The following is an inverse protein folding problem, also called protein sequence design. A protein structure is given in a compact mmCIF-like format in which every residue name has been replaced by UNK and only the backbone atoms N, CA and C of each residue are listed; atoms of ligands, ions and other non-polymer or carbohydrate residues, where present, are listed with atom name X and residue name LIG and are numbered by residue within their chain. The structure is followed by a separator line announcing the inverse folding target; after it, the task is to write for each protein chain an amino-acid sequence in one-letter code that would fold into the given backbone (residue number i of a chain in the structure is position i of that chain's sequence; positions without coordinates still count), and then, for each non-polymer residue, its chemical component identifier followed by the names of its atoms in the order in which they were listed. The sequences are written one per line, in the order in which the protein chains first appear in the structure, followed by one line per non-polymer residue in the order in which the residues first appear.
data_IF_554621072788
#
_entry.id   IF_554621072788
#
_cell.length_a   1.000
_cell.length_b   1.000
_cell.length_c   1.000
_cell.angle_alpha   90.00
_cell.angle_beta   90.00
_cell.angle_gamma   90.00
#
_symmetry.space_group_name_H-M   'P 1'
#
loop_
_entity.id
_entity.type
_entity.pdbx_description
1 polymer ?
#
# COMPACT_ATOMS: atom_id res chain seq x y z
N UNK A 1 -2.00 -7.16 -17.09
CA UNK A 1 -1.85 -5.59 -17.67
C UNK A 1 -1.26 -4.74 -16.22
N UNK A 2 -0.13 -4.66 -16.76
CA UNK A 2 0.52 -3.24 -16.31
C UNK A 2 0.36 -2.71 -14.99
N UNK A 3 0.72 -2.75 -13.88
CA UNK A 3 0.94 -2.08 -12.99
C UNK A 3 2.58 -1.12 -12.66
N UNK A 4 3.28 -1.64 -13.94
CA UNK A 4 4.25 -0.78 -14.18
C UNK A 4 4.38 0.51 -14.69
N UNK A 5 2.79 1.28 -14.95
CA UNK A 5 2.89 2.12 -15.36
C UNK A 5 2.77 3.95 -14.60
N UNK A 6 3.03 3.63 -13.46
CA UNK A 6 2.41 4.70 -12.58
C UNK A 6 4.06 4.95 -11.92
N UNK A 7 5.49 3.98 -11.50
CA UNK A 7 6.52 4.33 -11.28
C UNK A 7 6.61 5.23 -12.51
N UNK A 8 6.62 6.69 -11.85
CA UNK A 8 7.40 7.62 -12.29
C UNK A 8 8.80 7.71 -12.64
N UNK A 9 9.15 7.77 -13.73
CA UNK A 9 10.99 7.38 -14.21
C UNK A 9 11.75 7.81 -13.29
N UNK A 10 12.51 6.81 -12.70
CA UNK A 10 13.14 7.23 -11.26
C UNK A 10 14.42 8.95 -11.62
N UNK A 11 14.06 10.17 -10.78
CA UNK A 11 14.49 11.13 -11.39
C UNK A 11 15.85 10.98 -11.65
N UNK A 12 16.03 11.38 -12.99
CA UNK A 12 17.53 11.08 -13.71
C UNK A 12 18.22 12.84 -12.82
N UNK A 13 19.16 12.09 -11.53
CA UNK A 13 19.85 12.76 -11.01
C UNK A 13 21.12 12.65 -12.20
N UNK A 14 21.30 13.97 -12.59
CA UNK A 14 23.10 13.65 -13.45
C UNK A 14 24.22 13.22 -12.90
N UNK A 15 24.46 13.16 -11.19
CA UNK A 15 25.11 12.62 -10.47
C UNK A 15 25.20 10.83 -10.44
N UNK A 16 24.37 10.82 -10.47
CA UNK A 16 24.07 9.24 -10.74
C UNK A 16 24.54 8.31 -11.93
N UNK A 17 25.68 7.14 -11.67
CA UNK A 17 25.70 6.38 -13.23
C UNK A 17 24.34 5.98 -13.73
N UNK A 18 24.48 6.08 -15.06
CA UNK A 18 22.75 5.72 -15.74
C UNK A 18 22.75 4.36 -15.30
N UNK A 19 21.63 3.87 -13.95
CA UNK A 19 20.65 3.18 -13.97
C UNK A 19 20.14 2.47 -14.75
N UNK A 20 20.23 1.17 -15.18
CA UNK A 20 19.83 0.84 -16.24
C UNK A 20 18.27 -0.13 -15.72
N UNK A 21 17.23 0.87 -16.31
CA UNK A 21 15.90 0.18 -15.98
C UNK A 21 15.33 -0.79 -16.82
N UNK A 22 15.15 -2.29 -16.09
CA UNK A 22 14.40 -3.58 -16.70
C UNK A 22 13.14 -3.27 -16.42
N UNK A 23 12.08 -3.42 -16.84
CA UNK A 23 10.71 -3.65 -16.85
C UNK A 23 10.26 -5.06 -17.24
N UNK A 24 9.65 -5.61 -15.67
CA UNK A 24 9.74 -6.80 -15.24
C UNK A 24 8.26 -7.35 -15.22
N UNK A 25 7.50 -7.66 -16.63
CA UNK A 25 6.31 -7.47 -17.19
C UNK A 25 5.63 -9.17 -17.30
N UNK A 26 6.11 -9.96 -17.12
CA UNK A 26 5.55 -11.15 -17.63
C UNK A 26 5.37 -12.17 -15.58
N UNK A 27 4.74 -12.85 -15.46
CA UNK A 27 4.70 -13.89 -14.35
C UNK A 27 6.20 -14.54 -13.83
N UNK A 28 6.73 -14.85 -14.79
CA UNK A 28 7.52 -15.94 -14.85
C UNK A 28 8.82 -14.27 -14.15
N UNK A 29 8.74 -13.58 -14.98
CA UNK A 29 10.12 -12.76 -14.23
C UNK A 29 10.03 -13.04 -12.94
N UNK A 30 9.11 -12.81 -12.01
CA UNK A 30 8.90 -12.58 -10.88
C UNK A 30 9.98 -14.11 -10.02
N UNK A 31 9.81 -15.25 -10.90
CA UNK A 31 10.95 -16.13 -10.71
C UNK A 31 12.26 -15.83 -10.97
N UNK A 32 12.17 -15.67 -11.92
CA UNK A 32 14.21 -15.21 -12.49
C UNK A 32 14.53 -14.56 -11.92
N UNK A 33 14.09 -13.13 -11.43
CA UNK A 33 14.25 -11.99 -10.08
C UNK A 33 14.92 -12.49 -9.08
N UNK A 34 14.01 -13.45 -8.38
CA UNK A 34 13.94 -14.38 -7.01
C UNK A 34 15.81 -15.20 -7.31
N UNK A 35 16.16 -15.68 -8.43
CA UNK A 35 17.33 -16.17 -8.60
C UNK A 35 18.24 -15.51 -9.64
N UNK A 36 17.89 -14.82 -10.17
CA UNK A 36 18.99 -13.86 -10.43
C UNK A 36 19.58 -12.52 -9.70
N UNK A 37 20.53 -12.76 -9.22
CA UNK A 37 20.83 -11.23 -7.96
C UNK A 37 22.04 -10.36 -8.69
N UNK A 38 22.43 -10.94 -9.90
CA UNK A 38 23.69 -10.40 -10.45
C UNK A 38 23.81 -10.60 -12.14
N UNK A 39 23.85 -9.96 -12.89
CA UNK A 39 24.24 -9.92 -14.34
C UNK A 39 25.15 -9.40 -14.55
N UNK A 40 26.03 -9.71 -15.45
CA UNK A 40 27.40 -9.41 -15.81
C UNK A 40 28.22 -8.39 -14.80
N UNK A 41 28.50 -8.92 -13.81
CA UNK A 41 28.91 -7.90 -12.20
C UNK A 41 28.24 -6.87 -11.70
N UNK A 42 27.06 -6.52 -12.44
CA UNK A 42 26.01 -5.50 -12.15
C UNK A 42 24.68 -6.33 -11.33
N UNK A 43 24.51 -5.93 -9.87
CA UNK A 43 23.25 -6.10 -9.18
C UNK A 43 22.08 -5.93 -9.36
N UNK A 44 21.39 -6.70 -9.73
CA UNK A 44 19.46 -6.38 -9.68
C UNK A 44 19.41 -6.06 -8.51
N UNK A 45 18.60 -5.17 -8.23
CA UNK A 45 17.46 -4.54 -7.26
C UNK A 45 16.40 -4.40 -7.77
N UNK A 46 15.39 -4.71 -6.99
CA UNK A 46 13.85 -4.30 -7.10
C UNK A 46 13.11 -3.40 -6.53
N UNK A 47 13.00 -2.55 -7.58
CA UNK A 47 12.27 -0.98 -7.10
C UNK A 47 10.73 -1.11 -6.04
N UNK A 48 10.44 -1.84 -6.28
CA UNK A 48 9.08 -2.50 -5.51
C UNK A 48 9.59 -2.83 -4.43
N UNK A 49 10.49 -3.03 -3.80
CA UNK A 49 11.11 -3.84 -2.31
C UNK A 49 11.62 -2.20 -1.54
N UNK A 50 11.81 -2.66 0.01
CA UNK A 50 12.54 -1.91 0.64
C UNK A 50 13.65 -1.92 0.16
N UNK A 51 14.77 -0.49 1.09
CA UNK A 51 16.40 -0.69 1.06
C UNK A 51 17.04 -0.28 -0.19
N UNK A 52 16.10 -0.13 -1.43
CA UNK A 52 16.73 0.83 -2.07
C UNK A 52 17.64 2.40 -1.39
N UNK A 53 19.01 2.23 -1.95
CA UNK A 53 19.88 3.13 -1.33
C UNK A 53 20.23 3.88 -2.85
N UNK A 54 20.27 5.42 -2.19
CA UNK A 54 21.13 5.91 -3.97
C UNK A 54 22.00 6.52 -2.98
N UNK A 55 23.39 7.21 -3.84
CA UNK A 55 24.68 7.49 -3.21
C UNK A 55 24.35 9.33 -2.74
N UNK A 56 24.56 9.11 -1.93
CA UNK A 56 24.36 10.77 -1.44
C UNK A 56 25.94 11.67 -0.64
N UNK A 57 25.66 12.87 -1.38
CA UNK A 57 26.53 13.47 -0.43
C UNK A 57 26.06 13.48 0.95
N UNK A 58 27.26 13.96 1.75
CA UNK A 58 27.26 14.30 3.63
C UNK A 58 26.52 15.71 4.02
N UNK A 59 26.07 16.27 2.72
CA UNK A 59 25.03 17.53 3.05
C UNK A 59 23.77 17.02 3.05
N UNK A 60 23.51 16.27 2.05
CA UNK A 60 22.30 15.98 1.64
C UNK A 60 21.53 14.53 2.92
N UNK A 61 22.36 13.78 3.09
CA UNK A 61 22.47 12.98 4.25
C UNK A 61 22.10 14.02 5.70
N UNK A 62 23.02 15.20 5.87
CA UNK A 62 21.88 15.64 6.89
C UNK A 62 20.59 16.75 6.84
N UNK A 63 20.37 16.70 5.46
CA UNK A 63 19.41 17.64 5.78
C UNK A 63 18.49 16.62 5.66
N UNK A 64 18.62 15.24 4.94
CA UNK A 64 17.57 13.94 5.11
C UNK A 64 17.29 14.22 6.52
N UNK A 65 18.00 13.90 7.20
CA UNK A 65 17.98 13.02 8.38
C UNK A 65 17.22 14.57 9.66
N UNK A 66 17.53 16.03 9.25
CA UNK A 66 16.63 16.78 9.74
C UNK A 66 15.13 16.86 9.37
N UNK A 67 15.12 16.15 8.25
CA UNK A 67 13.53 16.41 7.43
C UNK A 67 13.31 15.16 8.10
N UNK A 68 13.54 13.84 8.49
CA UNK A 68 13.07 12.63 8.66
C UNK A 68 12.77 13.00 10.24
N UNK A 69 13.50 14.03 11.13
CA UNK A 69 12.71 14.21 12.11
C UNK A 69 11.54 14.83 12.41
N UNK A 70 11.91 15.98 11.76
CA UNK A 70 10.47 16.53 11.01
C UNK A 70 9.06 15.63 11.27
N UNK A 71 8.85 14.92 10.17
CA UNK A 71 8.04 14.09 10.06
C UNK A 71 7.69 12.42 10.91
N UNK A 72 8.75 12.11 11.62
CA UNK A 72 9.10 11.30 12.49
C UNK A 72 7.65 11.35 13.27
N UNK A 73 6.65 12.89 13.79
CA UNK A 73 5.31 12.20 14.69
C UNK A 73 4.23 12.53 13.57
N UNK A 74 4.43 12.68 12.07
CA UNK A 74 2.94 12.38 11.38
C UNK A 74 3.49 11.02 10.91
N UNK A 75 4.99 10.11 10.69
CA UNK A 75 4.61 8.86 10.01
C UNK A 75 4.36 7.93 11.54
N UNK A 76 4.60 8.27 12.38
CA UNK A 76 3.93 7.47 13.90
C UNK A 76 2.50 7.45 13.82
N UNK A 77 1.88 8.65 13.91
CA UNK A 77 0.07 8.96 13.74
C UNK A 77 -0.73 7.71 12.62
N UNK A 78 0.49 8.36 11.16
CA UNK A 78 -0.16 6.87 10.51
C UNK A 78 -0.16 5.96 10.63
N UNK A 79 1.10 5.22 11.36
CA UNK A 79 1.42 4.10 11.77
C UNK A 79 -0.11 3.64 12.56
N UNK A 80 -0.34 4.59 13.57
CA UNK A 80 -1.54 4.23 14.78
C UNK A 80 -2.63 4.03 13.86
N UNK A 81 -3.29 4.81 12.69
CA UNK A 81 -4.39 5.16 12.38
C UNK A 81 -4.47 3.54 11.09
N UNK A 82 -3.05 3.03 11.18
CA UNK A 82 -3.29 2.17 9.36
C UNK A 82 -3.11 0.65 10.59
N UNK A 83 -2.51 0.80 11.91
CA UNK A 83 -2.49 -0.26 12.33
C UNK A 83 -1.66 -1.23 11.69
N UNK A 84 -2.13 -2.52 11.59
CA UNK A 84 -1.49 -3.95 11.44
C UNK A 84 -1.76 -3.95 9.54
N UNK A 85 -2.44 -2.80 9.24
CA UNK A 85 -1.88 -2.57 7.86
C UNK A 85 -1.08 -2.54 7.06
N UNK A 86 0.20 -2.16 7.79
CA UNK A 86 1.55 -1.12 7.38
C UNK A 86 2.25 -1.98 8.35
N UNK A 87 3.40 -2.36 8.22
CA UNK A 87 4.73 -2.37 9.05
C UNK A 87 4.87 -1.42 10.37
N UNK A 88 5.83 -0.46 9.27
CA UNK A 88 5.89 0.54 9.29
C UNK A 88 5.56 1.95 8.29
N UNK A 89 5.87 3.39 8.56
CA UNK A 89 5.54 4.32 8.01
C UNK A 89 6.93 4.91 7.41
N UNK A 90 7.48 5.19 6.63
CA UNK A 90 8.78 5.83 6.71
C UNK A 90 8.86 6.89 5.18
N UNK A 91 9.56 7.49 5.67
CA UNK A 91 10.42 8.58 4.51
C UNK A 91 10.65 8.04 3.03
N UNK A 92 10.68 8.93 2.13
CA UNK A 92 10.94 7.97 0.71
C UNK A 92 11.75 9.05 0.16
N UNK A 93 13.21 8.70 -0.48
CA UNK A 93 14.29 9.39 -0.81
C UNK A 93 13.65 9.38 -2.75
N UNK A 94 13.04 8.07 -2.77
CA UNK A 94 12.93 7.67 -4.44
C UNK A 94 11.44 8.57 -4.56
N UNK A 95 10.71 8.55 -4.24
CA UNK A 95 9.04 9.38 -4.64
C UNK A 95 9.68 11.28 -4.92
N UNK A 96 9.19 11.11 -6.44
CA UNK A 96 9.09 12.60 -6.95
C UNK A 96 7.33 12.99 -6.81
N UNK A 97 6.85 12.66 -7.79
CA UNK A 97 5.33 13.17 -7.66
C UNK A 97 4.00 12.54 -7.17
N UNK A 98 4.36 11.35 -6.59
CA UNK A 98 3.14 10.26 -5.54
C UNK A 98 3.62 10.92 -4.41
N UNK A 99 2.66 11.23 -3.85
CA UNK A 99 2.60 11.21 -2.43
C UNK A 99 3.19 10.29 -1.49
N UNK A 100 2.80 9.12 -1.90
CA UNK A 100 3.13 7.50 -0.67
C UNK A 100 2.92 6.61 -1.62
N UNK A 101 3.84 5.93 -1.78
CA UNK A 101 4.15 4.39 -2.19
C UNK A 101 4.42 3.41 -0.91
N UNK A 102 3.70 1.59 -1.43
CA UNK A 102 3.31 0.87 -0.89
C UNK A 102 4.69 0.07 -1.66
N UNK A 103 5.72 -0.68 -0.02
CA UNK A 103 6.85 -1.51 -0.86
C UNK A 103 6.65 -2.50 0.47
N UNK A 104 8.06 -3.90 -0.30
CA UNK A 104 7.59 -4.88 0.59
C UNK A 104 8.92 -5.62 1.35
N UNK A 105 8.73 -5.65 2.53
CA UNK A 105 10.50 -6.17 2.60
C UNK A 105 11.23 -7.15 1.72
N UNK A 106 12.52 -6.87 2.00
CA UNK A 106 13.55 -7.62 1.15
C UNK A 106 13.23 -9.42 0.58
N UNK A 107 12.33 -10.04 1.57
CA UNK A 107 12.00 -11.26 1.54
C UNK A 107 10.42 -11.15 1.08
N UNK A 108 9.79 -10.12 1.75
CA UNK A 108 8.23 -10.21 1.37
C UNK A 108 8.41 -10.17 -0.50
N UNK A 109 6.61 -10.87 -0.44
CA UNK A 109 6.10 -10.86 -2.23
C UNK A 109 5.68 -9.64 -2.58
N UNK A 110 6.44 -9.34 -3.54
CA UNK A 110 5.86 -8.40 -4.65
C UNK A 110 4.20 -8.48 -4.86
N UNK A 111 3.80 -7.59 -5.45
CA UNK A 111 2.46 -7.10 -5.33
C UNK A 111 2.03 -8.49 -6.48
N UNK A 112 3.02 -8.73 -7.43
CA UNK A 112 2.87 -9.74 -8.82
C UNK A 112 2.95 -11.13 -8.08
N UNK A 113 3.57 -11.36 -7.03
CA UNK A 113 4.08 -12.63 -6.64
C UNK A 113 3.14 -12.57 -5.97
N UNK A 114 2.12 -11.74 -4.92
CA UNK A 114 1.08 -12.03 -4.26
C UNK A 114 -0.11 -12.77 -5.24
N UNK A 115 -0.47 -11.89 -6.24
CA UNK A 115 -1.67 -12.09 -7.07
C UNK A 115 -1.54 -13.55 -7.62
N UNK A 116 0.01 -13.76 -8.33
CA UNK A 116 0.36 -14.68 -8.59
C UNK A 116 -0.01 -16.34 -7.86
N UNK A 117 0.01 -16.13 -6.52
CA UNK A 117 0.22 -16.92 -5.30
C UNK A 117 -1.63 -16.98 -5.08
N UNK A 118 -1.71 -15.90 -5.17
CA UNK A 118 -3.82 -15.76 -4.72
C UNK A 118 -4.41 -16.46 -5.73
N UNK A 119 -3.79 -16.56 -6.86
CA UNK A 119 -4.88 -17.15 -8.24
C UNK A 119 -4.13 -18.65 -7.84
N UNK A 120 -3.33 -19.28 -7.31
CA UNK A 120 -2.81 -20.42 -7.25
C UNK A 120 -3.57 -21.39 -5.80
N UNK A 121 -3.65 -20.39 -4.74
CA UNK A 121 -4.27 -21.06 -3.99
C UNK A 121 -5.50 -21.33 -4.41
N UNK A 122 -6.23 -22.28 -4.79
CA UNK A 122 -7.48 -23.24 -5.26
C UNK A 122 -8.03 -23.37 -3.62
N UNK A 123 -7.22 -23.85 -3.08
CA UNK A 123 -7.58 -24.99 -2.20
C UNK A 123 -7.45 -24.73 -0.50
N UNK A 124 -6.52 -23.57 -0.36
CA UNK A 124 -5.64 -23.42 1.10
C UNK A 124 -5.73 -22.06 1.19
N UNK A 125 -6.58 -21.44 1.97
CA UNK A 125 -5.97 -19.72 2.40
C UNK A 125 -4.86 -19.67 3.46
N UNK A 126 -4.69 -20.78 4.38
CA UNK A 126 -4.06 -20.65 5.62
C UNK A 126 -2.65 -20.53 5.13
N UNK A 127 -2.16 -20.59 4.28
CA UNK A 127 -0.83 -20.09 3.95
C UNK A 127 -0.85 -18.62 3.04
N UNK A 128 -1.86 -18.32 3.13
CA UNK A 128 -1.75 -16.97 1.80
C UNK A 128 -1.88 -15.80 3.33
N UNK A 129 -2.74 -15.91 4.49
CA UNK A 129 -2.29 -15.19 5.50
C UNK A 129 -1.48 -14.84 6.24
N UNK A 130 -0.33 -16.18 5.70
CA UNK A 130 0.82 -15.79 6.90
C UNK A 130 1.95 -15.58 5.85
N UNK A 131 1.80 -15.13 4.67
CA UNK A 131 2.89 -14.69 4.05
C UNK A 131 2.64 -13.76 3.05
N UNK A 132 1.27 -13.15 3.44
CA UNK A 132 0.83 -11.82 3.06
C UNK A 132 1.99 -10.65 3.73
N UNK A 133 2.74 -10.50 2.71
CA UNK A 133 3.86 -9.71 2.91
C UNK A 133 3.61 -8.32 3.88
N UNK A 134 4.24 -7.96 5.22
CA UNK A 134 3.53 -7.14 5.80
C UNK A 134 4.30 -5.43 4.55
N UNK A 135 3.56 -4.54 4.62
CA UNK A 135 3.47 -3.50 3.89
C UNK A 135 4.14 -2.43 4.39
N UNK A 136 5.39 -2.06 3.73
CA UNK A 136 5.95 -0.57 4.43
C UNK A 136 5.29 0.22 3.36
N UNK A 137 4.82 1.77 4.42
CA UNK A 137 4.53 2.78 3.30
C UNK A 137 5.77 3.87 3.54
N UNK A 138 5.64 4.13 2.81
CA UNK A 138 6.73 4.94 2.23
C UNK A 138 6.19 6.51 1.68
N UNK A 139 6.55 7.17 2.40
CA UNK A 139 5.82 8.88 2.33
C UNK A 139 6.76 9.91 1.25
N UNK A 140 6.38 11.00 0.56
CA UNK A 140 7.05 11.91 0.09
C UNK A 140 7.01 13.08 0.74
N UNK A 141 7.99 13.65 1.66
CA UNK A 141 7.69 14.95 2.47
C UNK A 141 8.06 16.11 1.51
N UNK A 142 8.04 15.90 0.08
CA UNK A 142 8.31 17.23 -0.54
C UNK A 142 7.00 17.12 -1.39
N UNK A 143 6.10 16.66 -1.07
CA UNK A 143 4.57 16.18 -1.72
C UNK A 143 3.76 17.66 -0.98
N UNK A 144 3.05 18.36 -1.59
CA UNK A 144 2.01 19.20 -1.24
C UNK A 144 0.68 18.57 -0.08
N UNK A 145 0.39 17.08 -0.45
CA UNK A 145 -0.49 16.62 0.46
C UNK A 145 0.44 16.07 1.50
N UNK A 146 1.17 15.85 1.58
CA UNK A 146 1.71 15.38 2.75
C UNK A 146 2.47 16.73 3.80
N UNK A 147 2.41 17.93 3.37
CA UNK A 147 2.90 19.04 3.90
C UNK A 147 1.64 19.73 4.85
N UNK A 148 0.81 19.76 4.08
CA UNK A 148 -0.31 19.63 4.50
C UNK A 148 -1.52 19.07 5.90
N UNK A 149 -1.56 17.58 5.38
CA UNK A 149 -1.24 16.63 6.15
C UNK A 149 -0.58 16.84 7.88
N UNK A 150 0.73 16.84 7.52
CA UNK A 150 1.33 16.91 8.62
C UNK A 150 0.85 18.54 9.24
N UNK A 151 0.64 19.49 9.05
CA UNK A 151 -0.22 20.55 9.37
C UNK A 151 -1.52 20.47 10.14
N UNK A 152 -2.09 19.61 8.92
CA UNK A 152 -3.22 19.27 10.04
C UNK A 152 -3.57 18.47 11.42
N UNK A 153 -2.30 17.42 10.82
CA UNK A 153 -2.15 16.58 12.31
C UNK A 153 -1.62 16.94 13.54
N UNK A 154 -0.85 18.50 13.25
CA UNK A 154 0.19 19.07 14.00
C UNK A 154 -1.10 19.67 14.50
N UNK A 155 -2.18 20.36 14.41
CA UNK A 155 -3.38 21.04 14.79
C UNK A 155 -4.18 20.07 15.84
N UNK A 156 -5.01 19.18 14.89
CA UNK A 156 -5.90 17.80 15.62
C UNK A 156 -5.28 16.67 15.11
N UNK A 157 -4.68 15.93 16.01
CA UNK A 157 -4.22 14.34 15.79
C UNK A 157 -6.02 13.22 15.86
N UNK A 158 -7.29 13.83 16.36
CA UNK A 158 -8.08 13.18 16.73
C UNK A 158 -9.35 13.32 15.00
N UNK A 159 -8.80 14.11 14.22
CA UNK A 159 -9.64 14.58 13.51
C UNK A 159 -9.47 13.52 12.88
N UNK A 160 -11.63 13.33 12.42
CA UNK A 160 -11.49 12.08 12.16
C UNK A 160 -11.44 12.53 9.94
N UNK A 161 -11.45 13.69 9.46
CA UNK A 161 -10.75 14.02 8.39
C UNK A 161 -9.30 13.58 8.00
N UNK A 162 -8.75 13.71 9.25
CA UNK A 162 -6.92 13.17 8.81
C UNK A 162 -7.31 11.86 8.96
N UNK A 163 -7.97 10.43 9.47
CA UNK A 163 -8.22 9.44 9.71
C UNK A 163 -8.36 9.12 8.08
N UNK A 164 -9.64 9.51 7.96
CA UNK A 164 -10.18 9.09 6.57
C UNK A 164 -9.34 9.26 5.23
N UNK A 165 -8.01 10.78 5.42
CA UNK A 165 -7.55 10.95 4.50
C UNK A 165 -6.66 9.99 4.63
N UNK A 166 -5.33 9.45 5.98
CA UNK A 166 -4.56 8.37 5.68
C UNK A 166 -4.84 6.94 5.34
N UNK A 167 -6.87 6.74 5.27
CA UNK A 167 -6.81 5.68 4.75
C UNK A 167 -6.75 5.72 3.35
N UNK A 168 -7.78 6.73 2.78
CA UNK A 168 -7.50 7.24 1.36
C UNK A 168 -6.46 7.31 0.68
N UNK A 169 -5.12 7.35 1.04
CA UNK A 169 -4.19 7.39 0.97
C UNK A 169 -3.38 6.03 0.76
N UNK A 170 -3.69 5.53 1.81
CA UNK A 170 -3.23 3.85 1.92
C UNK A 170 -3.75 2.80 1.05
N UNK A 171 -5.25 3.09 0.79
CA UNK A 171 -5.70 2.31 -0.49
C UNK A 171 -5.41 2.83 -1.66
N UNK A 172 -5.31 4.20 -1.96
CA UNK A 172 -4.93 4.71 -3.16
C UNK A 172 -3.35 4.31 -3.92
N UNK A 173 -2.81 3.67 -2.72
CA UNK A 173 -1.23 3.18 -2.36
C UNK A 173 -1.16 1.63 -2.63
N UNK A 174 -2.18 1.26 -2.27
CA UNK A 174 -2.18 -0.31 -2.64
C UNK A 174 -2.59 -0.34 -4.44
N UNK A 175 -3.99 0.20 -5.14
CA UNK A 175 -3.84 0.42 -6.51
C UNK A 175 -2.74 0.63 -6.81
N UNK A 176 -1.77 1.92 -6.68
CA UNK A 176 -0.82 2.08 -7.87
C UNK A 176 0.19 1.06 -7.56
N UNK A 177 0.31 0.56 -6.53
CA UNK A 177 1.45 -0.58 -6.46
C UNK A 177 1.19 -2.07 -6.60
N UNK A 178 -0.38 -1.85 -7.00
CA UNK A 178 -0.38 -2.96 -8.12
C UNK A 178 -0.88 -4.41 -6.90
N UNK A 179 -1.07 -3.90 -5.32
CA UNK A 179 -2.06 -5.05 -4.90
C UNK A 179 -3.44 -4.66 -4.56
N UNK A 180 -4.04 -5.47 -4.46
CA UNK A 180 -5.22 -5.77 -4.45
C UNK A 180 -5.82 -5.21 -3.20
N UNK A 181 -7.60 -4.68 -2.99
CA UNK A 181 -8.06 -3.68 -2.30
C UNK A 181 -8.72 -5.31 -1.76
N UNK A 182 -8.46 -5.06 0.10
CA UNK A 182 -9.53 -5.92 0.36
C UNK A 182 -10.96 -5.82 0.69
N UNK A 183 -11.64 -4.56 0.83
CA UNK A 183 -12.89 -3.89 0.65
C UNK A 183 -12.88 -3.06 0.46
N UNK A 184 -13.22 -3.62 -1.12
CA UNK A 184 -13.33 -2.09 -2.31
C UNK A 184 -14.62 -1.13 -1.99
N UNK A 185 -16.07 -1.98 -1.32
CA UNK A 185 -16.95 -1.14 -1.09
C UNK A 185 -16.39 0.41 -0.28
N UNK A 186 -16.19 -0.55 1.06
CA UNK A 186 -15.06 0.59 2.16
C UNK A 186 -14.64 2.11 1.35
N UNK A 187 -13.64 1.84 0.31
CA UNK A 187 -12.50 2.64 -0.02
C UNK A 187 -13.75 3.26 -1.12
N UNK A 188 -14.59 3.05 -2.11
CA UNK A 188 -15.78 3.67 -2.70
C UNK A 188 -16.83 4.37 -1.53
N UNK A 189 -17.07 4.27 -0.62
CA UNK A 189 -17.40 4.81 0.25
C UNK A 189 -16.83 5.94 0.93
N UNK A 190 -15.57 6.07 0.89
CA UNK A 190 -14.73 6.91 1.35
C UNK A 190 -14.89 8.58 -0.07
N UNK A 191 -14.67 7.01 -0.86
CA UNK A 191 -14.52 8.34 -2.41
C UNK A 191 -15.34 9.41 -2.30
N UNK A 192 -17.10 8.82 -2.14
CA UNK A 192 -18.34 9.03 -2.43
C UNK A 192 -18.06 10.45 -1.29
N UNK A 193 -17.53 9.97 0.02
CA UNK A 193 -17.24 11.60 0.84
C UNK A 193 -16.82 12.69 0.17
N UNK A 194 -15.38 12.19 -0.19
CA UNK A 194 -14.85 13.19 -0.35
C UNK A 194 -15.28 14.60 -2.01
N UNK A 195 -16.01 13.56 -2.54
CA UNK A 195 -16.67 13.76 -3.66
C UNK A 195 -17.68 14.72 -3.48
N UNK A 196 -18.88 14.19 -2.04
CA UNK A 196 -19.57 15.36 -1.62
C UNK A 196 -19.04 16.24 -1.06
N UNK A 197 -18.26 16.20 -0.72
CA UNK A 197 -17.43 17.70 0.28
C UNK A 197 -16.99 18.79 -0.99
N UNK A 198 -16.60 18.13 -2.01
CA UNK A 198 -15.89 18.89 -3.09
C UNK A 198 -17.25 19.36 -4.13
N UNK A 199 -18.44 18.59 -3.75
CA UNK A 199 -19.18 19.56 -4.59
C UNK A 199 -20.36 20.26 -3.06
N UNK A 200 -19.42 21.02 -1.96
CA UNK A 200 -20.41 21.40 -0.91
C UNK A 200 -21.59 20.82 -0.39
N UNK A 201 -21.87 19.38 -0.74
CA UNK A 201 -22.83 19.06 -0.41
C UNK A 201 -22.77 18.52 1.68
N UNK A 202 -23.50 19.22 1.93
CA UNK A 202 -23.84 19.07 3.70
C UNK A 202 -24.02 17.25 3.43
N UNK A 203 -23.08 16.74 4.69
CA UNK A 203 -23.62 15.34 4.85
C UNK A 203 -25.00 15.15 5.65
N UNK A 204 -26.28 15.16 5.12
CA UNK A 204 -27.43 14.39 5.74
C UNK A 204 -27.17 13.75 7.20
N UNK A 205 -26.19 12.86 7.22
CA UNK A 205 -25.77 11.82 7.78
C UNK A 205 -25.89 12.04 9.60
N UNK A 206 -26.96 12.28 9.72
CA UNK A 206 -27.05 11.60 10.77
C UNK A 206 -27.22 9.97 10.96
N UNK A 207 -26.27 9.42 11.61
CA UNK A 207 -26.09 8.28 12.00
C UNK A 207 -27.29 7.09 11.29
N UNK A 208 -26.89 6.49 10.05
CA UNK A 208 -27.55 5.43 9.78
C UNK A 208 -26.53 4.54 10.51
N UNK A 209 -26.97 4.03 11.90
CA UNK A 209 -26.08 2.71 12.49
C UNK A 209 -26.86 1.71 11.47
N UNK A 210 -25.23 1.33 10.90
CA UNK A 210 -25.64 -0.09 10.09
C UNK A 210 -26.75 -1.03 10.98
N UNK A 211 -27.74 -1.23 11.44
CA UNK A 211 -28.95 -2.10 12.36
C UNK A 211 -27.57 -3.07 11.61
N UNK A 212 -27.82 -4.32 12.55
CA UNK A 212 -26.74 -5.27 12.84
C UNK A 212 -27.59 -6.02 11.93
N UNK A 213 -27.54 -6.63 10.50
CA UNK A 213 -28.48 -7.58 10.08
C UNK A 213 -28.68 -8.76 10.83
N UNK A 214 -29.83 -8.89 11.13
CA UNK A 214 -30.08 -10.11 12.04
C UNK A 214 -29.37 -10.95 11.66
N UNK A 215 -28.67 -12.07 13.01
CA UNK A 215 -28.17 -13.32 12.29
C UNK A 215 -29.05 -14.37 11.05
N UNK A 216 -28.61 -14.66 10.18
CA UNK A 216 -28.91 -15.68 9.82
C UNK A 216 -29.50 -17.24 10.45
N UNK A 217 -30.75 -17.39 10.69
CA UNK A 217 -31.15 -18.52 11.29
C UNK A 217 -30.75 -19.31 10.63
N UNK A 218 -29.99 -20.15 11.21
CA UNK A 218 -29.41 -21.65 10.64
C UNK A 218 -30.93 -22.44 10.49
N UNK A 219 -31.57 -22.49 9.40
CA UNK A 219 -32.53 -23.36 8.84
C UNK A 219 -32.32 -24.87 9.42
N UNK A 220 -32.51 -25.63 10.37
CA UNK A 220 -32.20 -26.18 11.38
C UNK A 220 -32.41 -27.93 10.10
N UNK A 221 -31.42 -28.41 9.98
CA UNK A 221 -30.83 -29.86 8.78
C UNK A 221 -31.84 -30.76 9.50
N UNK A 222 -33.31 -31.15 8.47
CA UNK A 222 -34.17 -31.95 8.32
C UNK A 222 -33.64 -32.63 7.29
N UNK A 223 -32.75 -33.82 7.39
CA UNK A 223 -32.37 -34.81 7.41
C UNK A 223 -33.18 -35.33 6.20
N UNK A 224 -33.06 -35.23 4.80
CA UNK A 224 -33.31 -35.98 3.76
C UNK A 224 -32.61 -37.81 3.35
N UNK A 225 -33.78 -38.50 4.31
CA UNK A 225 -33.33 -40.24 4.30
C UNK A 225 -33.43 -40.40 2.89
N UNK A 226 -32.54 -40.74 2.23
CA UNK A 226 -32.58 -41.92 0.89
C UNK A 226 -32.71 -42.96 1.43
N UNK A 227 -34.46 -43.70 0.70
CA UNK A 227 -34.63 -44.76 0.73
C UNK A 227 -33.68 -45.40 -0.66
N UNK A 228 -33.17 -46.75 -0.19
CA UNK A 228 -32.59 -47.19 -0.97
C UNK A 228 -33.90 -48.08 -2.06
N UNK A 229 -34.47 -48.06 -3.12
CA UNK A 229 -34.36 -48.98 -3.56
C UNK A 229 -34.04 -50.33 -4.49
N UNK A 230 -34.47 -51.58 -4.22
CA UNK A 230 -33.70 -52.83 -4.73
C UNK A 230 -33.92 -52.79 -6.29
#
# INVERSE_FOLDING_TARGET
MAAASSLSPLPYSPALPPAQVLYMTDPIDEYCVQQLKEYDGKKLVSVTKEGLKFEETEEEKKAWEELTADYEPLCKLMKEILGDKVEKVVMSERLTEAPCVLVTGEYGWTANMERIMRAQALRDNSMSSYMASKKTMEINPKHSIMKELKAKSAADKGDKTVKDLVHLLFETSLLTSGFSLDEPATFAGRIHRMIKLGLSIEDDDEAEDVEELPPLEEDGDEGSKMEEVD
#
